data_IF_352090221794
#
_entry.id   IF_352090221794
#
_cell.length_a   1.000
_cell.length_b   1.000
_cell.length_c   1.000
_cell.angle_alpha   90.00
_cell.angle_beta   90.00
_cell.angle_gamma   90.00
#
_symmetry.space_group_name_H-M   'P 1'
#
loop_
_entity.id
_entity.type
_entity.pdbx_description
1 polymer ?
#
# COMPACT_ATOMS: atom_id res chain seq x y z
N UNK A 1 -5.20 13.15 14.54
CA UNK A 1 -5.38 14.43 13.50
C UNK A 1 -5.38 14.81 12.31
N UNK A 2 -6.41 14.97 11.56
CA UNK A 2 -6.41 14.73 10.02
C UNK A 2 -6.08 16.31 10.16
N UNK A 3 -5.57 16.67 9.27
CA UNK A 3 -4.44 17.80 8.93
C UNK A 3 -5.93 18.63 7.63
N UNK A 4 -6.37 19.75 8.47
CA UNK A 4 -7.22 20.60 7.79
C UNK A 4 -6.38 21.40 6.68
N UNK A 5 -6.68 20.92 5.26
CA UNK A 5 -6.39 21.14 4.23
C UNK A 5 -6.98 23.04 3.99
N UNK A 6 -5.87 23.81 3.43
CA UNK A 6 -6.08 24.71 3.52
C UNK A 6 -6.75 25.76 2.19
N UNK A 7 -7.96 25.93 2.14
CA UNK A 7 -8.42 25.82 0.69
C UNK A 7 -7.87 27.12 0.29
N UNK A 8 -7.83 28.05 0.84
CA UNK A 8 -7.44 29.24 0.10
C UNK A 8 -6.05 29.09 -0.69
N UNK A 9 -5.11 28.33 -0.05
CA UNK A 9 -3.80 27.86 -0.47
C UNK A 9 -3.71 26.96 -1.70
N UNK A 10 -4.50 26.18 -1.53
CA UNK A 10 -5.01 25.08 -2.80
C UNK A 10 -5.64 26.56 -4.02
N UNK A 11 -6.49 27.36 -3.48
CA UNK A 11 -7.12 27.97 -4.65
C UNK A 11 -6.64 29.12 -5.42
N UNK A 12 -5.34 29.92 -4.42
CA UNK A 12 -4.60 30.27 -5.08
C UNK A 12 -3.26 29.85 -6.01
N UNK A 13 -2.78 28.61 -5.65
CA UNK A 13 -1.90 27.84 -6.54
C UNK A 13 -2.36 27.14 -7.58
N UNK A 14 -3.78 26.63 -7.39
CA UNK A 14 -4.48 26.22 -8.63
C UNK A 14 -4.94 27.32 -10.02
N UNK A 15 -5.95 27.93 -8.98
CA UNK A 15 -6.27 29.14 -9.83
C UNK A 15 -6.10 29.54 -11.39
N UNK A 16 -4.68 29.77 -11.34
CA UNK A 16 -4.35 30.75 -12.72
C UNK A 16 -4.17 29.62 -13.84
N UNK A 17 -3.95 28.25 -13.17
CA UNK A 17 -3.70 26.71 -14.22
C UNK A 17 -5.15 26.45 -14.88
N UNK A 18 -6.24 26.59 -13.97
CA UNK A 18 -7.30 26.13 -14.27
C UNK A 18 -8.11 27.23 -15.13
N UNK A 19 -7.81 28.75 -14.56
CA UNK A 19 -7.97 29.75 -15.53
C UNK A 19 -7.55 29.84 -17.21
N UNK A 20 -6.25 29.12 -17.13
CA UNK A 20 -5.80 29.31 -18.42
C UNK A 20 -6.36 28.58 -19.72
N UNK A 21 -6.91 27.25 -19.14
CA UNK A 21 -7.24 26.32 -19.57
C UNK A 21 -8.36 26.11 -19.99
N UNK A 22 -9.65 26.82 -18.93
CA UNK A 22 -11.14 27.54 -19.42
C UNK A 22 -10.68 28.59 -20.51
N UNK A 23 -10.07 28.86 -20.81
CA UNK A 23 -9.80 30.13 -21.92
C UNK A 23 -9.19 29.73 -22.76
N UNK A 24 -8.26 28.69 -22.91
CA UNK A 24 -8.56 28.22 -24.27
C UNK A 24 -8.98 27.06 -24.88
N UNK A 25 -9.99 26.53 -24.10
CA UNK A 25 -10.54 25.06 -24.56
C UNK A 25 -12.09 25.15 -23.97
N UNK A 26 -12.87 26.34 -23.11
CA UNK A 26 -14.06 26.73 -23.00
C UNK A 26 -14.22 25.52 -21.61
N UNK A 27 -15.35 25.87 -20.54
CA UNK A 27 -15.17 25.25 -19.40
C UNK A 27 -15.94 23.98 -19.64
N UNK A 28 -16.30 23.84 -20.51
CA UNK A 28 -17.03 21.91 -20.77
C UNK A 28 -15.77 20.72 -21.16
N UNK A 29 -14.95 21.45 -21.63
CA UNK A 29 -13.68 20.30 -22.16
C UNK A 29 -12.84 20.49 -21.04
N UNK A 30 -12.58 21.21 -20.05
CA UNK A 30 -11.74 21.25 -18.31
C UNK A 30 -12.81 20.48 -17.81
N UNK A 31 -13.94 20.65 -17.01
CA UNK A 31 -14.53 19.69 -16.74
C UNK A 31 -14.81 18.50 -17.00
N UNK A 32 -14.40 17.95 -18.54
CA UNK A 32 -14.83 16.58 -18.46
C UNK A 32 -12.90 16.24 -18.93
N UNK A 33 -12.25 16.80 -18.80
CA UNK A 33 -10.52 16.38 -18.12
C UNK A 33 -10.65 16.20 -16.48
N UNK A 34 -11.48 17.14 -15.89
CA UNK A 34 -11.60 17.41 -14.05
C UNK A 34 -12.43 15.86 -13.86
N UNK A 35 -13.23 15.51 -14.56
CA UNK A 35 -13.94 14.00 -14.47
C UNK A 35 -13.14 13.11 -14.49
N UNK A 36 -11.93 13.14 -15.34
CA UNK A 36 -11.31 12.09 -16.00
C UNK A 36 -9.95 11.97 -14.92
N UNK A 37 -9.77 13.11 -14.21
CA UNK A 37 -8.79 12.81 -13.05
C UNK A 37 -9.20 12.03 -11.81
N UNK A 38 -10.36 11.78 -11.48
CA UNK A 38 -11.13 10.94 -10.69
C UNK A 38 -9.99 9.88 -10.55
N UNK A 39 -10.08 9.05 -11.60
CA UNK A 39 -9.31 7.46 -11.56
C UNK A 39 -8.09 8.12 -11.07
N UNK A 40 -7.45 8.50 -11.43
CA UNK A 40 -5.58 8.73 -11.22
C UNK A 40 -5.60 9.04 -9.67
N UNK A 41 -6.71 10.35 -9.30
CA UNK A 41 -6.66 10.56 -7.68
C UNK A 41 -6.70 8.92 -7.13
N UNK A 42 -7.49 8.48 -7.30
CA UNK A 42 -8.15 7.06 -6.90
C UNK A 42 -6.81 6.13 -6.47
N UNK A 43 -6.14 5.60 -7.55
CA UNK A 43 -4.83 5.23 -7.59
C UNK A 43 -3.70 5.75 -6.63
N UNK A 44 -3.95 6.98 -7.02
CA UNK A 44 -2.48 8.03 -6.04
C UNK A 44 -3.02 7.82 -4.41
N UNK A 45 -4.31 7.91 -4.25
CA UNK A 45 -4.71 7.66 -2.65
C UNK A 45 -4.69 6.11 -2.27
N UNK A 46 -4.84 5.33 -3.00
CA UNK A 46 -4.63 3.74 -2.58
C UNK A 46 -2.99 3.87 -2.37
N UNK A 47 -2.21 4.46 -3.59
CA UNK A 47 -0.86 4.62 -2.95
C UNK A 47 -0.45 4.93 -1.71
N UNK A 48 -0.66 5.93 -0.87
CA UNK A 48 -0.62 6.62 -0.07
C UNK A 48 -1.24 6.05 0.93
N UNK A 49 -2.07 5.79 0.80
CA UNK A 49 -3.08 4.84 1.87
C UNK A 49 -1.73 3.56 2.14
N UNK A 50 -1.41 3.23 1.43
CA UNK A 50 -0.58 2.04 1.26
C UNK A 50 0.96 2.27 1.93
N UNK A 51 1.32 3.63 1.63
CA UNK A 51 2.89 4.35 2.55
C UNK A 51 2.32 4.80 3.47
N UNK A 52 1.12 5.42 3.91
CA UNK A 52 1.19 5.25 5.84
C UNK A 52 1.18 3.67 6.59
N UNK A 53 0.76 3.31 5.88
CA UNK A 53 0.90 1.69 6.64
C UNK A 53 1.87 0.78 5.96
N UNK A 54 2.66 -0.28 5.81
CA UNK A 54 3.60 -0.96 5.05
C UNK A 54 2.99 -2.01 5.67
N UNK A 55 2.01 -3.03 4.76
CA UNK A 55 1.32 -3.80 4.85
C UNK A 55 2.30 -5.19 4.92
N UNK A 56 3.64 -5.02 4.79
CA UNK A 56 4.96 -6.07 5.05
C UNK A 56 4.84 -5.99 6.66
N UNK A 57 5.36 -4.45 7.29
CA UNK A 57 5.45 -4.69 8.43
C UNK A 57 4.82 -4.99 9.26
N UNK A 58 3.22 -4.57 9.04
CA UNK A 58 2.01 -4.93 10.17
C UNK A 58 1.53 -6.62 9.74
N UNK A 59 2.07 -7.07 9.01
CA UNK A 59 2.14 -8.64 8.92
C UNK A 59 3.37 -9.68 9.49
N UNK A 60 4.78 -8.61 9.43
CA UNK A 60 5.64 -9.30 10.27
C UNK A 60 5.17 -9.13 11.68
N UNK A 61 4.81 -7.92 11.84
CA UNK A 61 4.38 -7.74 13.53
C UNK A 61 3.78 -8.44 14.18
N UNK A 62 2.46 -8.94 13.49
CA UNK A 62 1.21 -9.96 13.38
C UNK A 62 2.01 -11.73 14.21
N UNK A 63 2.86 -11.86 12.29
CA UNK A 63 3.82 -13.03 12.84
C UNK A 63 4.32 -13.24 14.15
N UNK A 64 4.99 -11.99 14.51
CA UNK A 64 5.95 -11.96 15.92
C UNK A 64 4.99 -12.44 17.13
N UNK A 65 3.17 -12.20 16.98
CA UNK A 65 2.70 -12.28 18.08
C UNK A 65 1.97 -13.89 17.78
N UNK A 66 2.05 -14.33 16.92
CA UNK A 66 1.68 -16.21 17.12
C UNK A 66 2.57 -17.17 17.04
N UNK A 67 2.53 -17.73 17.34
CA UNK A 67 3.30 -19.62 17.87
C UNK A 67 3.86 -19.79 16.57
N UNK A 68 4.79 -19.69 16.48
CA UNK A 68 5.65 -20.67 14.99
C UNK A 68 5.61 -19.57 13.81
N UNK A 69 4.92 -17.95 14.01
CA UNK A 69 4.66 -17.38 13.26
C UNK A 69 5.13 -17.11 11.89
N UNK A 70 4.61 -17.35 10.66
CA UNK A 70 5.20 -17.11 9.34
C UNK A 70 4.43 -16.19 8.67
N UNK A 71 5.10 -15.38 7.61
CA UNK A 71 4.27 -14.83 6.78
C UNK A 71 4.49 -14.86 5.37
N UNK A 72 3.53 -15.33 4.12
CA UNK A 72 4.08 -15.57 2.99
C UNK A 72 3.03 -14.31 1.91
N UNK A 73 3.98 -14.09 0.98
CA UNK A 73 3.59 -12.89 0.03
C UNK A 73 2.53 -13.32 -0.81
N UNK A 74 1.50 -12.83 -1.28
CA UNK A 74 0.59 -13.62 -2.67
C UNK A 74 -0.01 -12.40 -3.21
N UNK A 75 -0.28 -12.64 -4.36
CA UNK A 75 -1.09 -11.91 -5.09
C UNK A 75 -2.32 -11.97 -5.58
N UNK A 76 -3.44 -11.49 -5.47
CA UNK A 76 -4.86 -11.43 -5.99
C UNK A 76 -5.12 -10.06 -6.47
N UNK A 77 -5.37 -9.99 -8.03
CA UNK A 77 -6.06 -9.14 -8.94
C UNK A 77 -4.70 -8.50 -8.87
N UNK A 78 -3.80 -8.57 -9.38
CA UNK A 78 -3.12 -7.83 -9.40
C UNK A 78 -2.40 -7.55 -7.71
N UNK A 79 -2.81 -7.26 -7.02
CA UNK A 79 -2.53 -6.63 -5.50
C UNK A 79 -2.20 -7.25 -4.72
N UNK A 80 -0.85 -7.16 -3.81
CA UNK A 80 -0.11 -7.92 -3.02
C UNK A 80 -0.36 -8.22 -1.79
N UNK A 81 -1.19 -9.25 -0.76
CA UNK A 81 -1.30 -9.17 0.27
C UNK A 81 -0.26 -9.76 1.20
N UNK A 82 -0.40 -10.08 2.53
CA UNK A 82 0.90 -10.83 3.06
C UNK A 82 -0.08 -12.12 4.13
N UNK A 83 -0.25 -12.71 3.61
CA UNK A 83 -1.09 -14.11 5.01
C UNK A 83 0.16 -14.23 6.08
N UNK A 84 -0.41 -14.24 6.84
CA UNK A 84 0.06 -14.78 7.86
C UNK A 84 -0.13 -15.69 8.42
N UNK A 85 0.34 -16.80 9.29
CA UNK A 85 0.01 -17.92 9.52
C UNK A 85 0.66 -18.41 11.03
N UNK A 86 -0.04 -19.00 11.55
CA UNK A 86 0.32 -19.61 13.33
C UNK A 86 0.66 -21.14 12.72
N UNK A 87 1.69 -21.49 13.21
CA UNK A 87 2.47 -22.97 12.50
C UNK A 87 1.54 -22.86 10.80
N UNK A 88 1.06 -24.20 10.47
CA UNK A 88 0.55 -23.68 9.04
C UNK A 88 -1.00 -23.45 8.70
N UNK A 89 -1.72 -22.49 9.47
CA UNK A 89 -2.49 -22.41 10.02
C UNK A 89 -2.91 -20.81 9.18
N UNK A 90 -3.13 -20.01 8.38
CA UNK A 90 -3.55 -18.86 8.04
C UNK A 90 -4.56 -18.48 9.18
N UNK A 91 -3.99 -17.39 9.42
CA UNK A 91 -4.61 -16.42 10.82
C UNK A 91 -4.86 -14.83 10.61
N UNK A 92 -4.48 -14.05 9.38
CA UNK A 92 -4.81 -13.19 8.92
C UNK A 92 -4.02 -12.83 8.06
N UNK A 93 -4.49 -11.63 7.46
CA UNK A 93 -4.07 -10.89 5.98
C UNK A 93 -3.97 -9.62 6.00
N UNK A 94 -2.49 -8.87 5.67
CA UNK A 94 -2.27 -7.45 5.23
C UNK A 94 -2.46 -6.99 4.25
N UNK A 95 -2.78 -6.30 2.98
CA UNK A 95 -3.77 -5.42 4.01
C UNK A 95 -5.26 -6.27 4.33
N UNK A 96 -6.16 -5.47 5.57
CA UNK A 96 -6.86 -6.09 5.48
C UNK A 96 -8.05 -6.50 4.39
N UNK A 97 -8.38 -7.60 4.12
CA UNK A 97 -9.33 -7.87 2.94
C UNK A 97 -10.57 -9.25 3.98
N UNK A 98 -11.95 -9.37 3.10
CA UNK A 98 -12.62 -10.09 3.39
C UNK A 98 -12.55 -11.46 1.94
N UNK A 99 -11.61 -11.26 1.67
CA UNK A 99 -11.33 -12.20 0.52
C UNK A 99 -11.04 -13.72 1.33
N UNK A 100 -11.55 -14.95 1.01
CA UNK A 100 -11.11 -16.00 1.83
C UNK A 100 -9.73 -16.71 1.37
N UNK A 101 -9.19 -17.39 2.96
CA UNK A 101 -7.64 -17.50 2.31
C UNK A 101 -7.50 -19.02 1.63
N UNK A 102 -8.34 -19.72 0.84
CA UNK A 102 -8.87 -20.65 -0.10
C UNK A 102 -8.36 -19.80 -1.40
N UNK A 103 -8.84 -18.41 -1.44
CA UNK A 103 -8.76 -17.67 -2.47
C UNK A 103 -7.47 -17.58 -2.65
N UNK A 104 -6.96 -16.46 -1.28
CA UNK A 104 -5.63 -15.62 -1.56
C UNK A 104 -4.11 -16.70 -1.71
N UNK A 105 -4.68 -18.29 -0.91
CA UNK A 105 -3.45 -18.98 -1.24
C UNK A 105 -3.67 -20.22 -2.31
N UNK A 106 -4.81 -19.91 -3.27
CA UNK A 106 -5.05 -20.74 -4.26
C UNK A 106 -3.48 -20.47 -5.11
N UNK A 107 -2.66 -21.85 -5.26
CA UNK A 107 -1.47 -21.94 -5.74
C UNK A 107 -0.35 -21.17 -5.12
N UNK A 108 -0.55 -21.04 -4.13
CA UNK A 108 0.28 -20.20 -3.09
C UNK A 108 1.38 -21.62 -2.65
N UNK A 109 3.06 -21.83 -3.17
CA UNK A 109 3.39 -22.42 -2.44
C UNK A 109 3.72 -22.36 -0.96
N UNK A 110 4.04 -23.49 0.03
CA UNK A 110 4.04 -23.64 1.50
C UNK A 110 5.55 -22.93 1.81
N UNK A 111 6.88 -23.67 0.99
CA UNK A 111 8.13 -23.60 0.88
C UNK A 111 8.52 -22.19 1.17
N UNK A 112 7.85 -21.04 0.55
CA UNK A 112 8.37 -19.45 -0.06
C UNK A 112 7.74 -18.87 1.57
N UNK A 113 7.03 -19.42 2.21
CA UNK A 113 7.03 -19.03 3.88
C UNK A 113 7.88 -18.59 4.82
N UNK A 114 7.82 -17.53 5.32
CA UNK A 114 9.02 -16.88 5.90
C UNK A 114 8.92 -16.11 7.53
N UNK A 115 9.99 -16.93 8.15
CA UNK A 115 9.75 -16.12 9.60
C UNK A 115 10.03 -14.74 9.62
N UNK A 116 9.63 -14.04 10.69
CA UNK A 116 9.90 -13.02 10.99
C UNK A 116 11.64 -12.84 11.26
N UNK A 117 11.95 -13.66 11.58
CA UNK A 117 13.31 -14.07 12.47
C UNK A 117 13.85 -13.63 10.89
N UNK A 118 14.29 -14.75 10.11
CA UNK A 118 14.98 -14.83 9.06
C UNK A 118 15.21 -13.66 8.51
N UNK A 119 13.74 -12.96 8.15
CA UNK A 119 14.04 -11.30 7.52
C UNK A 119 15.35 -10.64 8.51
N UNK A 120 14.99 -10.33 9.71
CA UNK A 120 15.71 -9.35 10.29
C UNK A 120 17.67 -10.03 10.37
N UNK A 121 17.80 -11.21 10.18
CA UNK A 121 18.97 -11.69 9.85
C UNK A 121 19.68 -11.07 8.62
N UNK A 122 18.94 -10.83 7.54
CA UNK A 122 19.75 -10.81 6.56
C UNK A 122 20.21 -8.98 5.74
N UNK A 123 20.09 -8.55 7.31
CA UNK A 123 21.34 -7.29 7.23
C UNK A 123 22.46 -7.24 7.95
N UNK A 124 23.35 -7.91 6.65
CA UNK A 124 24.72 -8.09 7.33
C UNK A 124 25.54 -6.47 6.72
N UNK A 125 25.26 -5.36 7.64
CA UNK A 125 26.29 -4.35 6.99
C UNK A 125 27.28 -4.18 6.92
N UNK A 126 28.00 -3.85 6.07
CA UNK A 126 29.63 -3.78 6.28
C UNK A 126 30.35 -2.61 7.11
N UNK A 127 30.53 -2.96 8.15
CA UNK A 127 31.23 -2.04 9.52
C UNK A 127 32.19 -0.78 8.61
N UNK A 128 31.70 0.13 8.40
CA UNK A 128 32.40 1.07 7.85
C UNK A 128 33.93 1.60 9.06
N UNK A 129 34.86 1.21 8.52
CA UNK A 129 36.21 1.33 9.47
C UNK A 129 36.25 2.55 9.17
N UNK A 130 36.79 3.15 10.39
CA UNK A 130 36.45 5.04 10.37
C UNK A 130 38.56 4.61 10.35
N UNK A 131 39.19 5.78 9.04
CA UNK A 131 40.53 5.51 9.01
C UNK A 131 40.69 7.49 9.79
#
# INVERSE_FOLDING_TARGET
MPRKVNLATLAIKYGPVVYALAQRYGPTVVEQIMRQRDPAQRLIQDRQARVRTNPRKLALAHADSVIEGAVQQVFHTGRPYWVVFSRSEPVGVHPHTNIPFETLLLNADPARRMRPDDLRRTIHVPRRKKG
#
